data_IF_908815058876
#
_entry.id   IF_908815058876
#
_cell.length_a   1.000
_cell.length_b   1.000
_cell.length_c   1.000
_cell.angle_alpha   90.00
_cell.angle_beta   90.00
_cell.angle_gamma   90.00
#
_symmetry.space_group_name_H-M   'P 1'
#
loop_
_entity.id
_entity.type
_entity.pdbx_description
1 polymer ?
#
# COMPACT_ATOMS: atom_id res chain seq x y z
N UNK A 1 -19.18 -45.04 -13.59
CA UNK A 1 -17.64 -44.64 -12.98
C UNK A 1 -17.31 -43.79 -13.44
N UNK A 2 -17.77 -43.26 -14.13
CA UNK A 2 -17.60 -41.24 -15.12
C UNK A 2 -17.92 -40.30 -14.15
N UNK A 3 -19.13 -40.07 -13.98
CA UNK A 3 -19.76 -38.92 -13.37
C UNK A 3 -18.76 -38.93 -11.79
N UNK A 4 -18.72 -39.47 -11.30
CA UNK A 4 -18.33 -39.37 -9.71
C UNK A 4 -16.56 -38.46 -10.00
N UNK A 5 -16.17 -38.89 -10.64
CA UNK A 5 -14.58 -38.49 -10.85
C UNK A 5 -14.68 -37.39 -11.68
N UNK A 6 -15.75 -36.91 -12.78
CA UNK A 6 -16.34 -35.54 -13.23
C UNK A 6 -16.21 -34.58 -12.23
N UNK A 7 -16.98 -34.88 -11.62
CA UNK A 7 -17.29 -33.88 -10.38
C UNK A 7 -16.66 -34.10 -9.31
N UNK A 8 -15.64 -34.65 -8.95
CA UNK A 8 -14.77 -35.00 -7.91
C UNK A 8 -13.42 -33.85 -8.38
N UNK A 9 -13.14 -33.75 -9.99
CA UNK A 9 -12.28 -33.15 -10.61
C UNK A 9 -12.61 -31.51 -10.71
N UNK A 10 -13.54 -31.30 -11.25
CA UNK A 10 -14.57 -29.54 -11.18
C UNK A 10 -14.79 -29.24 -9.59
N UNK A 11 -15.20 -30.24 -8.41
CA UNK A 11 -15.18 -29.81 -6.94
C UNK A 11 -13.87 -29.48 -6.44
N UNK A 12 -12.48 -29.90 -7.08
CA UNK A 12 -11.41 -30.05 -6.92
C UNK A 12 -10.80 -28.89 -7.31
N UNK A 13 -11.00 -29.22 -8.44
CA UNK A 13 -10.57 -27.14 -9.30
C UNK A 13 -11.63 -26.51 -9.02
N UNK A 14 -12.48 -26.17 -8.65
CA UNK A 14 -13.46 -24.82 -7.63
C UNK A 14 -12.71 -24.82 -6.38
N UNK A 15 -12.25 -25.75 -5.81
CA UNK A 15 -11.92 -25.74 -4.08
C UNK A 15 -10.53 -24.77 -4.62
N UNK A 16 -9.99 -25.12 -5.11
CA UNK A 16 -8.40 -24.95 -5.50
C UNK A 16 -8.47 -23.76 -5.82
N UNK A 17 -9.35 -22.88 -6.92
CA UNK A 17 -8.94 -21.70 -7.18
C UNK A 17 -10.40 -20.86 -6.23
N UNK A 18 -10.65 -21.63 -5.36
CA UNK A 18 -11.47 -20.40 -4.36
C UNK A 18 -9.96 -20.54 -3.28
N UNK A 19 -9.46 -21.32 -3.28
CA UNK A 19 -8.24 -21.18 -2.70
C UNK A 19 -7.21 -19.98 -2.76
N UNK A 20 -6.50 -20.22 -3.98
CA UNK A 20 -6.11 -19.43 -4.26
C UNK A 20 -6.56 -17.26 -4.80
N UNK A 21 -7.67 -17.83 -4.79
CA UNK A 21 -8.23 -16.21 -4.78
C UNK A 21 -8.30 -15.71 -3.73
N UNK A 22 -8.61 -16.82 -2.33
CA UNK A 22 -8.25 -16.24 -0.96
C UNK A 22 -7.11 -15.82 -0.43
N UNK A 23 -6.08 -16.45 -0.71
CA UNK A 23 -4.80 -16.06 -0.35
C UNK A 23 -4.87 -14.41 -1.23
N UNK A 24 -4.81 -14.41 -2.81
CA UNK A 24 -4.60 -13.20 -3.39
C UNK A 24 -5.29 -12.26 -2.12
N UNK A 25 -6.50 -12.05 -2.58
CA UNK A 25 -7.37 -11.13 -1.36
C UNK A 25 -6.63 -10.85 -0.14
N UNK A 26 -5.81 -12.06 0.35
CA UNK A 26 -4.73 -11.49 1.91
C UNK A 26 -3.63 -10.69 1.65
N UNK A 27 -3.22 -11.08 0.40
CA UNK A 27 -1.81 -10.11 0.03
C UNK A 27 -2.11 -9.37 -0.20
N UNK A 28 -3.02 -8.95 -1.16
CA UNK A 28 -3.46 -7.57 -1.54
C UNK A 28 -4.31 -6.90 -0.63
N UNK A 29 -4.98 -7.28 0.40
CA UNK A 29 -5.35 -6.59 1.81
C UNK A 29 -4.08 -5.95 2.59
N UNK A 30 -2.65 -7.27 3.07
CA UNK A 30 -2.05 -6.58 3.22
C UNK A 30 -0.78 -5.62 2.47
N UNK A 31 -0.83 -5.49 1.20
CA UNK A 31 -0.68 -4.44 0.54
C UNK A 31 -1.32 -3.18 0.85
N UNK A 32 -2.78 -2.65 0.73
CA UNK A 32 -3.52 -1.76 0.70
C UNK A 32 -3.53 -1.61 1.90
N UNK A 33 -3.32 -2.09 3.11
CA UNK A 33 -3.05 -2.09 4.94
C UNK A 33 -1.63 -0.80 4.62
N UNK A 34 -0.61 -1.55 4.43
CA UNK A 34 0.65 -0.68 4.38
C UNK A 34 0.36 0.87 3.53
N UNK A 35 -0.37 0.82 2.27
CA UNK A 35 -0.86 2.10 1.63
C UNK A 35 -1.37 3.04 2.45
N UNK A 36 -2.10 2.40 3.30
CA UNK A 36 -3.16 3.36 4.02
C UNK A 36 -2.00 3.53 4.97
N UNK A 37 -1.41 3.42 5.63
CA UNK A 37 -0.21 3.64 6.85
C UNK A 37 0.54 4.18 6.34
N UNK A 38 1.18 4.76 4.91
CA UNK A 38 2.07 5.59 4.24
C UNK A 38 1.09 6.59 3.92
N UNK A 39 -0.50 6.72 3.20
CA UNK A 39 -1.02 7.72 2.89
C UNK A 39 -1.44 8.88 4.40
N UNK A 40 -1.36 7.83 5.83
CA UNK A 40 -1.63 8.55 7.07
C UNK A 40 -0.56 9.52 7.00
N UNK A 41 0.79 8.83 7.14
CA UNK A 41 2.41 9.41 7.67
C UNK A 41 2.06 10.48 6.57
N UNK A 42 2.13 10.78 5.62
CA UNK A 42 2.04 12.03 4.72
C UNK A 42 0.81 12.76 5.05
N UNK A 43 0.14 12.39 5.38
CA UNK A 43 -0.80 13.23 6.06
C UNK A 43 -0.42 14.58 7.86
N UNK A 44 0.01 13.37 8.24
CA UNK A 44 0.62 14.21 9.39
C UNK A 44 1.84 14.72 9.27
N UNK A 45 3.03 14.37 8.33
CA UNK A 45 4.17 15.33 8.17
C UNK A 45 3.33 16.63 6.90
N UNK A 46 2.44 16.64 6.37
CA UNK A 46 2.06 17.79 6.11
C UNK A 46 1.15 18.44 7.39
N UNK A 47 0.75 18.11 7.88
CA UNK A 47 -0.03 18.65 9.13
C UNK A 47 1.38 19.30 9.60
N UNK A 48 2.35 18.30 10.28
CA UNK A 48 3.52 18.95 10.76
C UNK A 48 4.55 20.08 10.10
N UNK A 49 4.25 20.30 8.89
CA UNK A 49 4.39 21.22 7.74
C UNK A 49 3.92 22.45 8.37
N UNK A 50 2.47 22.57 8.29
CA UNK A 50 2.00 23.36 8.87
C UNK A 50 2.13 23.91 10.05
N UNK A 51 2.19 23.45 10.55
CA UNK A 51 2.53 23.74 12.72
C UNK A 51 3.55 24.73 12.81
N UNK A 52 4.76 23.93 11.98
CA UNK A 52 5.79 24.38 12.00
C UNK A 52 6.20 26.03 11.18
N UNK A 53 5.23 25.97 10.35
CA UNK A 53 5.04 27.63 9.16
C UNK A 53 4.10 28.79 10.26
N UNK A 54 3.08 27.79 11.12
CA UNK A 54 2.26 28.56 11.82
C UNK A 54 3.05 29.40 13.11
N UNK A 55 4.06 28.43 13.53
CA UNK A 55 4.38 28.35 14.61
C UNK A 55 5.76 29.30 14.30
N UNK A 56 6.39 29.58 13.44
CA UNK A 56 7.44 30.83 12.88
C UNK A 56 7.00 32.07 12.19
N UNK A 57 5.32 32.28 11.84
CA UNK A 57 4.70 33.30 11.86
C UNK A 57 4.03 33.55 13.14
N UNK A 58 4.19 33.16 13.82
CA UNK A 58 3.28 33.35 15.23
C UNK A 58 4.50 34.15 16.25
N UNK A 59 6.38 33.63 16.23
CA UNK A 59 6.91 33.85 16.82
C UNK A 59 8.10 35.39 15.92
N UNK A 60 7.35 35.13 14.99
CA UNK A 60 8.24 36.52 13.49
C UNK A 60 9.51 35.51 13.57
N UNK A 61 9.59 34.35 13.46
CA UNK A 61 11.12 33.28 13.19
C UNK A 61 10.65 33.34 11.42
N UNK A 62 12.33 33.01 11.05
CA UNK A 62 12.01 32.43 10.10
C UNK A 62 11.99 30.91 9.41
N UNK A 63 11.12 30.91 8.49
CA UNK A 63 10.87 29.07 8.28
C UNK A 63 11.93 27.91 8.62
N UNK A 64 11.94 26.83 9.15
CA UNK A 64 12.85 25.67 9.93
C UNK A 64 13.12 25.32 8.45
N UNK A 65 13.17 25.86 7.51
CA UNK A 65 13.75 25.10 5.98
C UNK A 65 14.44 23.62 5.87
N UNK A 66 15.40 23.63 6.81
CA UNK A 66 16.28 22.28 6.77
C UNK A 66 15.30 21.71 7.81
N UNK A 67 14.52 21.30 8.25
CA UNK A 67 13.74 20.74 8.86
C UNK A 67 12.46 20.12 7.84
N UNK A 68 11.87 21.45 7.26
CA UNK A 68 10.74 21.67 6.67
C UNK A 68 11.30 20.17 5.12
N UNK A 69 12.89 20.62 4.50
CA UNK A 69 13.27 19.79 3.63
C UNK A 69 13.32 18.00 3.66
N UNK A 70 13.84 17.87 5.27
CA UNK A 70 13.82 16.53 5.47
C UNK A 70 11.82 15.65 5.45
N UNK A 71 10.90 16.70 5.64
CA UNK A 71 10.13 16.36 6.01
C UNK A 71 9.36 15.75 4.33
N UNK A 72 10.11 16.80 3.19
CA UNK A 72 9.39 16.41 2.02
C UNK A 72 10.42 15.68 1.22
N UNK A 73 11.61 15.28 1.79
CA UNK A 73 11.87 13.89 1.48
C UNK A 73 11.29 12.35 2.02
N UNK A 74 10.84 12.49 2.95
CA UNK A 74 9.93 11.25 3.46
C UNK A 74 8.46 11.35 3.16
N UNK A 75 8.23 12.37 2.93
CA UNK A 75 6.98 12.43 1.70
C UNK A 75 6.94 11.84 0.74
N UNK A 76 8.22 12.08 -0.04
CA UNK A 76 8.59 11.81 -1.75
C UNK A 76 9.04 10.36 -1.44
N UNK A 77 9.50 10.05 -0.60
CA UNK A 77 10.13 8.24 -0.11
C UNK A 77 8.75 7.83 -0.28
N UNK A 78 7.54 7.74 1.04
CA UNK A 78 6.78 7.35 1.03
C UNK A 78 5.70 7.30 -0.33
N UNK A 79 5.28 8.88 -1.11
CA UNK A 79 4.91 8.44 -2.43
C UNK A 79 5.32 7.75 -3.22
N UNK A 80 6.73 7.29 -3.57
CA UNK A 80 7.70 6.40 -4.42
C UNK A 80 6.98 5.02 -3.95
N UNK A 81 7.17 4.41 -2.49
CA UNK A 81 6.96 3.76 -1.63
C UNK A 81 5.02 3.15 -2.22
N UNK A 82 4.74 3.96 -2.15
CA UNK A 82 2.94 3.76 -2.66
C UNK A 82 2.91 3.49 -3.81
N UNK A 83 3.63 3.85 -4.77
CA UNK A 83 3.63 3.81 -6.62
C UNK A 83 4.31 2.19 -6.40
N UNK A 84 5.01 1.71 -6.08
CA UNK A 84 5.49 0.35 -5.50
C UNK A 84 4.60 -0.27 -5.52
N UNK A 85 3.76 -0.07 -3.84
CA UNK A 85 2.95 -1.22 -3.12
C UNK A 85 1.72 -1.32 -4.41
N UNK A 86 1.54 0.13 -5.23
CA UNK A 86 0.57 -0.10 -6.44
C UNK A 86 0.89 -1.33 -7.44
N UNK A 87 2.11 -1.04 -8.11
CA UNK A 87 2.54 -2.17 -9.18
C UNK A 87 2.50 -3.52 -8.30
N UNK A 88 2.94 -3.40 -7.30
CA UNK A 88 3.10 -5.04 -6.17
C UNK A 88 1.47 -5.87 -6.45
N UNK A 89 0.41 -4.95 -6.23
CA UNK A 89 -0.78 -5.27 -5.84
C UNK A 89 -1.53 -5.64 -7.60
N UNK A 90 -0.66 -4.95 -8.94
CA UNK A 90 -1.35 -5.42 -10.21
C UNK A 90 -0.80 -6.80 -10.16
N UNK A 91 0.74 -6.95 -10.03
CA UNK A 91 1.11 -7.77 -10.39
C UNK A 91 0.30 -9.60 -9.57
N UNK A 92 0.49 -8.97 -8.29
CA UNK A 92 -0.41 -10.26 -7.33
C UNK A 92 -2.15 -10.29 -8.32
N UNK A 93 -2.93 -9.57 -8.66
CA UNK A 93 -3.86 -9.40 -9.51
C UNK A 93 -3.76 -10.51 -10.45
N UNK A 94 -2.75 -10.13 -11.12
CA UNK A 94 -2.54 -10.44 -12.58
C UNK A 94 -1.96 -11.96 -12.70
N UNK A 95 -1.80 -12.66 -11.51
CA UNK A 95 -0.91 -13.78 -11.39
C UNK A 95 0.34 -13.49 -12.18
N UNK A 96 1.30 -12.65 -12.35
CA UNK A 96 2.41 -12.44 -12.82
C UNK A 96 3.12 -12.64 -11.14
N UNK A 97 4.19 -13.75 -10.91
CA UNK A 97 4.81 -14.33 -10.61
C UNK A 97 6.30 -13.21 -10.62
N UNK A 98 6.89 -12.19 -9.75
CA UNK A 98 8.06 -11.84 -10.63
C UNK A 98 8.87 -12.89 -9.86
N UNK A 99 9.73 -13.74 -11.03
CA UNK A 99 10.67 -14.62 -10.30
C UNK A 99 12.10 -13.54 -9.98
#
# INVERSE_FOLDING_TARGET
MGIFKSVGEKAKGAASAAASKSQEMVEVGKLKKKISNLEDLIGDSKMKIGELTYAAHVEGQELPISEMDKIYSEIDQSIKEIETLKVDIQNVKSGTVIE
#
